data_IF_357176779887
#
_entry.id   IF_357176779887
#
_cell.length_a   1.000
_cell.length_b   1.000
_cell.length_c   1.000
_cell.angle_alpha   90.00
_cell.angle_beta   90.00
_cell.angle_gamma   90.00
#
_symmetry.space_group_name_H-M   'P 1'
#
loop_
_entity.id
_entity.type
_entity.pdbx_description
1 polymer ?
#
# COMPACT_ATOMS: atom_id res chain seq x y z
N UNK A 1 54.07 -16.26 -33.14
CA UNK A 1 53.87 -16.33 -31.59
C UNK A 1 53.11 -15.34 -30.77
N UNK A 2 52.64 -14.15 -31.28
CA UNK A 2 51.68 -13.27 -31.03
C UNK A 2 50.12 -13.66 -30.50
N UNK A 3 49.75 -13.89 -31.70
CA UNK A 3 48.60 -14.63 -31.87
C UNK A 3 47.78 -15.31 -30.78
N UNK A 4 48.40 -16.18 -30.22
CA UNK A 4 47.86 -17.48 -28.92
C UNK A 4 48.26 -16.88 -27.94
N UNK A 5 48.95 -15.66 -27.69
CA UNK A 5 49.56 -14.87 -26.54
C UNK A 5 47.88 -14.28 -25.93
N UNK A 6 47.60 -13.42 -26.77
CA UNK A 6 46.56 -12.69 -26.83
C UNK A 6 44.91 -13.00 -26.45
N UNK A 7 44.92 -14.32 -27.50
CA UNK A 7 43.83 -15.20 -27.09
C UNK A 7 44.01 -16.15 -25.62
N UNK A 8 45.25 -16.43 -25.11
CA UNK A 8 44.87 -17.31 -23.85
C UNK A 8 44.73 -15.79 -22.33
N UNK A 9 45.17 -14.51 -22.73
CA UNK A 9 44.73 -13.27 -21.96
C UNK A 9 43.12 -13.13 -22.41
N UNK A 10 42.69 -13.47 -23.16
CA UNK A 10 41.03 -12.92 -23.49
C UNK A 10 40.35 -13.80 -22.63
N UNK A 11 40.88 -14.80 -22.85
CA UNK A 11 39.72 -16.30 -22.22
C UNK A 11 40.13 -16.21 -20.59
N UNK A 12 41.55 -15.85 -20.42
CA UNK A 12 41.59 -15.78 -18.84
C UNK A 12 40.68 -14.52 -18.52
N UNK A 13 40.83 -13.24 -18.93
CA UNK A 13 40.10 -11.97 -18.84
C UNK A 13 38.73 -12.26 -18.51
N UNK A 14 38.19 -12.98 -19.58
CA UNK A 14 36.70 -14.07 -19.26
C UNK A 14 36.29 -14.58 -18.32
N UNK A 15 37.24 -15.60 -17.98
CA UNK A 15 36.85 -16.59 -16.62
C UNK A 15 37.37 -15.76 -15.54
N UNK A 16 37.89 -14.58 -15.33
CA UNK A 16 38.11 -13.91 -14.60
C UNK A 16 36.28 -12.97 -13.89
N UNK A 17 36.03 -12.43 -15.06
CA UNK A 17 34.92 -11.72 -15.32
C UNK A 17 33.74 -13.49 -15.08
N UNK A 18 33.22 -14.05 -15.79
CA UNK A 18 32.82 -15.40 -15.08
C UNK A 18 32.52 -15.54 -13.41
N UNK A 19 33.94 -15.70 -12.90
CA UNK A 19 34.30 -15.73 -11.75
C UNK A 19 33.90 -14.66 -10.54
N UNK A 20 34.03 -13.70 -11.16
CA UNK A 20 33.81 -12.51 -10.25
C UNK A 20 32.07 -12.53 -10.28
N UNK A 21 31.33 -12.38 -11.33
CA UNK A 21 30.15 -12.34 -11.47
C UNK A 21 29.23 -13.66 -10.89
N UNK A 22 29.37 -14.52 -10.91
CA UNK A 22 28.83 -16.12 -10.07
C UNK A 22 29.43 -15.88 -8.86
N UNK A 23 30.49 -14.97 -8.18
CA UNK A 23 30.44 -14.77 -7.15
C UNK A 23 29.72 -13.64 -6.40
N UNK A 24 29.38 -12.17 -7.03
CA UNK A 24 28.07 -11.84 -6.55
C UNK A 24 26.41 -12.17 -6.53
N UNK A 25 26.43 -13.20 -7.47
CA UNK A 25 25.13 -13.38 -7.61
C UNK A 25 24.88 -14.86 -6.34
N UNK A 26 26.07 -15.96 -6.15
CA UNK A 26 26.12 -16.50 -4.78
C UNK A 26 26.05 -15.79 -3.47
N UNK A 27 27.10 -14.71 -3.48
CA UNK A 27 26.18 -13.69 -2.45
C UNK A 27 24.93 -13.22 -2.30
N UNK A 28 24.47 -12.92 -3.39
CA UNK A 28 22.94 -12.38 -3.23
C UNK A 28 21.83 -13.38 -3.30
N UNK A 29 22.03 -14.72 -3.42
CA UNK A 29 21.94 -15.57 -3.37
C UNK A 29 21.32 -15.94 -1.77
N UNK A 30 22.73 -16.31 -1.37
CA UNK A 30 22.84 -16.27 0.36
C UNK A 30 22.21 -15.30 1.55
N UNK A 31 22.22 -13.76 1.03
CA UNK A 31 21.55 -13.31 1.00
C UNK A 31 20.23 -12.87 1.23
N UNK A 32 19.40 -13.34 0.28
CA UNK A 32 17.97 -13.87 0.05
C UNK A 32 17.75 -14.47 1.31
N UNK A 33 18.02 -16.07 0.72
CA UNK A 33 18.43 -17.13 1.59
C UNK A 33 18.21 -16.90 3.16
N UNK A 34 19.25 -16.17 3.66
CA UNK A 34 19.12 -15.55 5.15
C UNK A 34 17.67 -14.36 5.56
N UNK A 35 17.58 -13.64 4.78
CA UNK A 35 16.40 -12.82 5.01
C UNK A 35 15.27 -13.48 4.67
N UNK A 36 14.82 -14.92 3.79
CA UNK A 36 14.02 -15.49 3.86
C UNK A 36 14.11 -16.24 5.11
N UNK A 37 14.75 -17.02 5.43
CA UNK A 37 15.06 -17.96 6.91
C UNK A 37 14.33 -16.76 8.40
N UNK A 38 14.46 -15.73 8.31
CA UNK A 38 14.35 -14.89 9.50
C UNK A 38 12.73 -14.31 9.29
N UNK A 39 12.17 -14.13 8.04
CA UNK A 39 10.85 -13.66 7.82
C UNK A 39 10.21 -15.09 8.26
N UNK A 40 10.30 -15.94 7.59
CA UNK A 40 10.29 -17.93 7.87
C UNK A 40 9.79 -18.28 9.17
N UNK A 41 11.11 -17.85 9.97
CA UNK A 41 10.80 -18.09 11.71
C UNK A 41 10.11 -17.26 12.26
N UNK A 42 9.94 -16.06 11.47
CA UNK A 42 8.73 -14.81 12.18
C UNK A 42 9.85 -13.85 13.17
N UNK A 43 11.14 -14.02 13.46
CA UNK A 43 12.36 -13.22 13.42
C UNK A 43 12.87 -12.21 13.22
N UNK A 44 11.54 -10.86 12.52
CA UNK A 44 11.36 -9.91 12.42
C UNK A 44 11.81 -8.98 13.24
N UNK A 45 12.67 -8.32 13.81
CA UNK A 45 12.43 -7.24 15.01
C UNK A 45 12.09 -5.75 14.39
N UNK A 46 11.30 -5.25 15.08
CA UNK A 46 10.45 -4.20 14.33
C UNK A 46 11.53 -3.15 14.35
N UNK A 47 12.66 -2.87 15.05
CA UNK A 47 13.87 -1.83 14.77
C UNK A 47 15.00 -2.15 14.19
N UNK A 48 14.80 -2.76 12.96
CA UNK A 48 15.57 -3.39 11.80
C UNK A 48 15.19 -2.43 10.66
N UNK A 49 15.88 -1.43 10.51
CA UNK A 49 15.94 -0.81 9.58
C UNK A 49 16.77 -0.67 8.01
N UNK A 50 17.40 -1.76 8.27
CA UNK A 50 18.30 -2.67 6.83
C UNK A 50 17.58 -3.97 6.19
N UNK A 51 17.18 -3.52 5.19
CA UNK A 51 17.06 -5.01 4.57
C UNK A 51 16.21 -5.11 3.38
N UNK A 52 15.55 -6.05 2.55
CA UNK A 52 15.09 -5.81 1.62
C UNK A 52 13.56 -5.22 1.96
N UNK A 53 12.70 -4.85 0.73
CA UNK A 53 11.32 -4.71 1.02
C UNK A 53 10.49 -5.77 1.73
N UNK A 54 10.91 -7.30 1.43
CA UNK A 54 10.37 -8.07 1.80
C UNK A 54 10.24 -8.24 3.27
N UNK A 55 11.34 -8.25 4.05
CA UNK A 55 11.60 -7.80 5.15
C UNK A 55 10.85 -6.33 6.18
N UNK A 56 10.47 -5.57 5.40
CA UNK A 56 9.95 -4.66 5.96
C UNK A 56 8.47 -4.83 5.96
N UNK A 57 8.00 -5.67 4.56
CA UNK A 57 6.77 -5.95 4.45
C UNK A 57 6.66 -7.38 5.57
N UNK A 58 7.11 -8.13 5.96
CA UNK A 58 6.68 -9.20 7.04
C UNK A 58 7.07 -8.29 8.73
N UNK A 59 7.82 -7.43 8.67
CA UNK A 59 7.71 -6.63 9.57
C UNK A 59 6.17 -5.87 9.82
N UNK A 60 6.01 -4.88 8.87
CA UNK A 60 4.38 -4.45 8.85
C UNK A 60 3.01 -5.72 9.25
N UNK A 61 3.83 -6.27 8.78
CA UNK A 61 2.56 -8.01 8.76
C UNK A 61 2.69 -7.97 10.40
N UNK A 62 3.98 -8.46 10.75
CA UNK A 62 4.02 -8.68 12.67
C UNK A 62 3.51 -7.74 13.20
N UNK A 63 3.63 -6.46 12.97
CA UNK A 63 3.03 -5.49 13.39
C UNK A 63 1.84 -5.31 14.09
N UNK A 64 1.01 -5.37 12.63
CA UNK A 64 -0.69 -5.31 12.17
C UNK A 64 -1.03 -6.92 12.97
N UNK A 65 -0.88 -8.09 13.17
CA UNK A 65 -1.00 -9.11 14.04
C UNK A 65 -0.60 -9.13 15.28
N UNK A 66 0.14 -7.86 15.87
CA UNK A 66 0.28 -8.10 17.31
C UNK A 66 -0.63 -6.58 18.01
N UNK A 67 -1.38 -6.09 17.02
CA UNK A 67 -2.20 -4.82 17.48
C UNK A 67 -1.59 -3.61 16.81
N UNK A 68 -0.39 -3.29 16.99
CA UNK A 68 0.49 -2.39 16.39
C UNK A 68 0.08 -1.48 15.40
N UNK A 69 -0.88 -0.92 15.19
CA UNK A 69 -1.28 -0.13 13.46
C UNK A 69 -0.56 0.84 13.18
N UNK A 70 -0.16 1.49 13.96
CA UNK A 70 0.77 2.59 14.01
C UNK A 70 2.09 2.35 13.38
N UNK A 71 2.82 1.31 13.84
CA UNK A 71 4.01 0.40 13.30
C UNK A 71 3.41 -0.20 12.10
N UNK A 72 2.49 -0.71 11.90
CA UNK A 72 2.47 -1.15 10.54
C UNK A 72 2.18 -0.84 9.53
N UNK A 73 1.56 0.50 10.20
CA UNK A 73 1.24 1.56 9.03
C UNK A 73 2.85 2.23 8.27
N UNK A 74 3.55 2.58 9.44
CA UNK A 74 4.91 3.35 9.38
C UNK A 74 5.97 2.29 8.60
N UNK A 75 5.88 0.97 8.33
CA UNK A 75 6.34 0.00 7.90
C UNK A 75 5.89 -0.44 6.48
N UNK A 76 4.06 -0.23 5.99
CA UNK A 76 4.36 -0.31 4.83
C UNK A 76 4.15 0.99 4.19
N UNK A 77 4.51 1.97 4.90
CA UNK A 77 3.81 3.20 3.86
C UNK A 77 5.44 3.18 3.00
N UNK A 78 6.53 3.10 2.88
CA UNK A 78 7.69 3.34 2.44
C UNK A 78 7.79 2.22 0.94
N UNK A 79 6.78 1.60 1.02
CA UNK A 79 6.70 0.24 0.37
C UNK A 79 5.96 0.26 -1.10
N UNK A 80 4.57 1.19 -0.76
CA UNK A 80 3.49 1.22 -1.73
C UNK A 80 3.81 2.55 -3.14
N UNK A 81 4.14 1.45 -3.62
CA UNK A 81 4.88 1.75 -4.99
C UNK A 81 3.89 0.48 -6.10
N UNK A 82 4.37 0.85 -7.63
CA UNK A 82 3.63 0.28 -8.44
C UNK A 82 4.65 -1.57 -8.68
N UNK A 83 4.65 -2.21 -7.24
CA UNK A 83 5.44 -2.77 -7.36
C UNK A 83 4.34 -4.74 -7.32
N UNK A 84 4.84 -5.54 -7.42
CA UNK A 84 3.24 -6.21 -6.62
C UNK A 84 3.06 -6.71 -5.26
N UNK A 85 4.36 -5.90 -4.75
CA UNK A 85 4.91 -5.84 -2.90
C UNK A 85 3.77 -4.39 -2.60
N UNK A 86 4.65 -3.68 -3.69
CA UNK A 86 3.15 -2.26 -3.33
C UNK A 86 2.43 -2.43 -3.05
N UNK A 87 1.83 -2.97 -3.99
CA UNK A 87 0.30 -2.95 -4.26
C UNK A 87 -0.39 -4.09 -2.76
N UNK A 88 0.40 -5.23 -2.62
CA UNK A 88 -0.11 -5.20 -1.68
C UNK A 88 -0.18 -4.80 -0.06
N UNK A 89 0.94 -4.05 -0.03
CA UNK A 89 1.22 -3.56 1.04
C UNK A 89 -0.20 -2.04 1.29
N UNK A 90 -0.06 -1.69 0.12
CA UNK A 90 -1.44 -0.37 0.05
C UNK A 90 -2.63 -1.25 0.33
N UNK A 91 -3.17 -2.18 -0.30
CA UNK A 91 -4.07 -2.89 0.37
C UNK A 91 -4.11 -3.34 1.57
N UNK A 92 -3.30 -4.12 2.52
CA UNK A 92 -2.89 -4.05 3.69
C UNK A 92 -3.38 -2.78 4.62
N UNK A 93 -2.35 -1.93 4.25
CA UNK A 93 -2.68 -0.74 4.86
C UNK A 93 -4.06 -0.12 4.56
N UNK A 94 -4.90 -0.31 4.10
CA UNK A 94 -6.40 0.18 3.77
C UNK A 94 -7.09 -1.11 4.46
N UNK A 95 -6.95 -2.18 4.63
CA UNK A 95 -7.48 -2.93 5.65
C UNK A 95 -7.10 -2.68 7.28
N UNK A 96 -5.96 -2.09 7.24
CA UNK A 96 -5.84 -1.94 8.68
C UNK A 96 -6.54 -0.39 8.83
N UNK A 97 -6.50 0.63 8.46
CA UNK A 97 -7.65 1.65 8.71
C UNK A 97 -8.74 1.75 9.01
N UNK A 98 -9.56 0.48 7.36
CA UNK A 98 -10.78 0.13 8.10
C UNK A 98 -11.13 -0.29 9.25
N UNK A 99 -10.14 -1.28 10.13
CA UNK A 99 -10.38 -2.03 11.06
C UNK A 99 -10.03 -1.18 12.37
N UNK A 100 -9.03 -0.35 12.22
CA UNK A 100 -9.18 0.63 12.92
C UNK A 100 -10.36 1.83 13.05
N UNK A 101 -10.53 2.35 11.98
CA UNK A 101 -12.35 3.06 12.01
C UNK A 101 -13.30 2.09 12.76
N UNK A 102 -13.61 1.22 12.69
CA UNK A 102 -14.88 0.04 13.16
C UNK A 102 -14.06 0.17 14.89
N UNK A 103 -12.94 -0.06 15.55
CA UNK A 103 -12.71 0.49 16.67
C UNK A 103 -13.02 2.10 16.97
N UNK A 104 -12.20 2.63 16.43
CA UNK A 104 -12.47 4.29 16.85
C UNK A 104 -13.69 4.65 16.91
N UNK A 105 -15.04 4.19 15.84
CA UNK A 105 -16.39 4.21 15.76
C UNK A 105 -17.27 3.99 16.85
N UNK A 106 -16.69 2.64 17.86
CA UNK A 106 -17.48 2.05 18.65
C UNK A 106 -16.91 3.09 20.33
N UNK A 107 -15.94 4.18 19.63
CA UNK A 107 -15.14 4.42 20.85
C UNK A 107 -15.82 5.64 21.08
N UNK A 108 -15.15 6.42 21.71
CA UNK A 108 -15.45 7.96 22.43
C UNK A 108 -15.51 9.14 21.13
N UNK A 109 -14.45 8.96 20.28
CA UNK A 109 -14.52 10.03 19.39
C UNK A 109 -14.93 9.01 17.90
N UNK A 110 -16.30 9.24 17.37
CA UNK A 110 -16.63 8.12 16.26
C UNK A 110 -16.33 9.16 15.21
N UNK A 111 -16.07 10.61 15.44
CA UNK A 111 -15.79 11.25 14.13
C UNK A 111 -14.53 11.05 13.61
N UNK A 112 -13.03 10.48 14.26
CA UNK A 112 -11.97 10.28 13.57
C UNK A 112 -12.18 9.39 12.98
N UNK A 113 -13.39 8.38 13.08
CA UNK A 113 -13.40 7.17 12.54
C UNK A 113 -13.80 7.49 10.68
N UNK A 114 -14.63 8.63 10.32
CA UNK A 114 -14.64 9.30 8.76
C UNK A 114 -13.55 9.55 8.39
N UNK A 115 -12.80 10.15 8.75
CA UNK A 115 -11.18 10.04 8.31
C UNK A 115 -10.11 9.04 7.60
N UNK A 116 -10.31 7.86 8.56
CA UNK A 116 -9.86 6.41 8.43
C UNK A 116 -10.66 5.84 7.77
N UNK A 117 -11.94 6.06 7.39
CA UNK A 117 -12.59 5.24 6.52
C UNK A 117 -12.36 5.74 5.51
N UNK A 118 -12.89 6.93 5.04
CA UNK A 118 -12.33 7.99 3.87
C UNK A 118 -10.73 7.60 3.14
N UNK A 119 -9.51 7.42 3.99
CA UNK A 119 -8.34 6.77 3.54
C UNK A 119 -8.05 5.64 3.19
N UNK A 120 -8.74 5.25 3.84
CA UNK A 120 -9.16 3.45 3.56
C UNK A 120 -9.85 2.80 1.94
N UNK A 121 -11.15 3.80 1.62
CA UNK A 121 -11.77 3.49 0.58
C UNK A 121 -10.80 4.22 -0.72
N UNK A 122 -10.33 5.67 -0.60
CA UNK A 122 -9.10 6.04 -1.16
C UNK A 122 -7.79 4.81 -1.66
N UNK A 123 -7.60 4.51 -0.78
CA UNK A 123 -6.75 3.61 -1.03
C UNK A 123 -7.11 1.87 -1.87
N UNK A 124 -8.38 1.74 -1.28
CA UNK A 124 -8.76 0.22 -2.03
C UNK A 124 -9.25 0.80 -3.66
N UNK A 125 -9.64 2.26 -3.53
CA UNK A 125 -9.64 2.35 -5.37
C UNK A 125 -8.23 2.47 -5.75
N UNK A 126 -7.26 3.08 -5.31
CA UNK A 126 -5.91 2.81 -5.82
C UNK A 126 -5.82 1.36 -6.62
N UNK A 127 -5.71 0.46 -5.59
CA UNK A 127 -5.70 -0.77 -5.79
C UNK A 127 -5.93 -1.37 -7.05
N UNK A 128 -7.62 -1.01 -6.84
CA UNK A 128 -8.23 -1.27 -8.00
C UNK A 128 -7.91 -0.31 -9.53
N UNK A 129 -7.45 0.64 -9.03
CA UNK A 129 -7.09 1.10 -10.35
C UNK A 129 -5.83 0.32 -11.15
N UNK A 130 -5.22 -0.25 -10.49
CA UNK A 130 -3.46 -1.15 -10.84
C UNK A 130 -4.47 -2.53 -10.86
N UNK A 131 -5.24 -2.82 -10.27
CA UNK A 131 -5.47 -4.12 -10.41
C UNK A 131 -7.07 -4.26 -10.26
N UNK A 132 -7.78 -4.05 -11.49
CA UNK A 132 -9.41 -4.02 -11.07
C UNK A 132 -10.06 -5.40 -10.82
N UNK A 133 -9.26 -6.60 -11.54
CA UNK A 133 -10.11 -7.83 -10.58
C UNK A 133 -9.55 -8.42 -9.31
N UNK A 134 -9.10 -7.58 -8.53
CA UNK A 134 -9.13 -7.73 -7.43
C UNK A 134 -9.68 -7.99 -6.38
N UNK A 135 -10.24 -9.18 -6.24
CA UNK A 135 -11.74 -9.02 -5.69
C UNK A 135 -11.77 -8.48 -4.09
N UNK A 136 -10.59 -8.89 -3.53
CA UNK A 136 -10.56 -8.34 -1.83
C UNK A 136 -10.95 -6.97 -1.64
N UNK A 137 -10.08 -6.66 -2.16
CA UNK A 137 -10.20 -4.53 -2.56
C UNK A 137 -11.25 -4.38 -2.68
N UNK A 138 -12.32 -4.84 -3.73
CA UNK A 138 -13.31 -5.17 -4.34
C UNK A 138 -14.99 -4.72 -3.07
N UNK A 139 -14.18 -6.27 -2.72
CA UNK A 139 -15.41 -6.35 -1.35
C UNK A 139 -15.23 -5.58 -0.37
N UNK A 140 -13.84 -5.15 0.07
CA UNK A 140 -13.67 -4.21 1.41
C UNK A 140 -13.85 -2.67 0.84
N UNK A 141 -13.62 -2.43 -0.32
CA UNK A 141 -14.42 -0.79 -0.96
C UNK A 141 -15.76 -0.79 -0.91
N UNK A 142 -16.59 -1.53 -0.79
CA UNK A 142 -17.95 -1.96 -0.73
C UNK A 142 -18.36 -1.57 0.31
N UNK A 143 -17.85 -2.92 1.75
CA UNK A 143 -17.91 -2.69 2.77
C UNK A 143 -17.76 -1.42 3.85
N UNK A 144 -16.46 -0.34 2.97
CA UNK A 144 -15.94 1.01 3.70
C UNK A 144 -17.57 2.03 3.00
N UNK A 145 -18.04 1.33 1.91
CA UNK A 145 -18.98 2.39 1.64
C UNK A 145 -20.28 2.19 2.04
N UNK A 146 -20.34 1.15 2.38
CA UNK A 146 -21.43 0.64 3.15
C UNK A 146 -21.65 1.69 4.85
N UNK A 147 -20.60 1.67 5.52
CA UNK A 147 -20.36 2.03 6.67
C UNK A 147 -20.29 3.83 6.27
N UNK A 148 -19.76 4.40 5.36
CA UNK A 148 -19.72 5.94 4.78
C UNK A 148 -19.69 5.82 3.83
N UNK A 149 -21.20 6.32 2.90
CA UNK A 149 -21.55 6.12 1.90
C UNK A 149 -21.10 7.44 1.19
N UNK A 150 -20.44 7.41 -0.57
CA UNK A 150 -19.92 8.34 -0.84
C UNK A 150 -20.86 9.78 -0.63
N UNK A 151 -20.95 11.17 -1.29
CA UNK A 151 -21.61 12.19 -1.26
C UNK A 151 -22.68 12.14 -2.19
N UNK A 152 -22.04 11.46 -3.00
CA UNK A 152 -23.22 11.22 -4.45
C UNK A 152 -24.16 10.06 -4.55
N UNK A 153 -23.51 9.02 -3.61
CA UNK A 153 -24.71 7.86 -3.45
C UNK A 153 -25.39 8.28 -2.16
N UNK A 154 -24.85 9.17 -0.82
CA UNK A 154 -25.76 9.84 -0.17
C UNK A 154 -26.91 10.45 -0.65
N UNK A 155 -26.60 11.23 -1.69
CA UNK A 155 -27.71 12.09 -1.92
C UNK A 155 -28.97 11.51 -2.58
N UNK A 156 -28.68 10.19 -3.56
CA UNK A 156 -29.07 8.99 -4.27
C UNK A 156 -30.10 8.49 -3.48
N UNK A 157 -29.45 8.34 -2.47
CA UNK A 157 -30.31 7.47 -1.34
C UNK A 157 -31.17 8.20 -0.36
N UNK A 158 -31.05 9.35 -0.52
CA UNK A 158 -31.77 10.76 0.23
C UNK A 158 -33.21 11.07 -0.42
N UNK A 159 -34.43 10.82 1.10
CA UNK A 159 -35.86 11.39 0.51
C UNK A 159 -36.01 12.77 -0.81
N UNK A 160 -36.75 12.08 -1.48
CA UNK A 160 -36.89 13.52 -2.76
C UNK A 160 -36.98 14.77 -1.90
N UNK A 161 -37.31 15.22 -1.24
CA UNK A 161 -37.19 16.93 -0.41
C UNK A 161 -35.98 16.82 -0.15
N UNK A 162 -35.40 16.19 0.11
CA UNK A 162 -33.27 16.34 0.58
C UNK A 162 -33.14 16.45 -0.61
N UNK A 163 -33.00 15.89 -1.84
CA UNK A 163 -32.81 16.05 -3.35
C UNK A 163 -33.14 17.50 -3.90
N UNK A 164 -34.07 17.44 -3.46
CA UNK A 164 -34.53 19.19 -3.98
C UNK A 164 -33.79 20.41 -3.46
N UNK A 165 -33.68 20.26 -2.22
CA UNK A 165 -33.57 21.07 -1.37
C UNK A 165 -31.49 21.36 -1.18
N UNK A 166 -30.99 20.21 -1.64
CA UNK A 166 -29.58 20.00 -2.12
C UNK A 166 -29.27 20.82 -3.21
N UNK A 167 -30.46 20.45 -4.39
CA UNK A 167 -30.55 20.99 -5.63
C UNK A 167 -30.33 22.76 -5.67
N UNK A 168 -31.46 22.90 -4.97
CA UNK A 168 -32.16 24.32 -5.01
C UNK A 168 -30.30 25.03 -4.61
N UNK A 169 -30.25 24.87 -3.14
CA UNK A 169 -28.62 25.54 -2.62
C UNK A 169 -27.38 25.32 -3.66
N UNK A 170 -27.32 24.10 -4.75
CA UNK A 170 -26.42 24.64 -5.21
C UNK A 170 -26.64 25.26 -6.90
N UNK A 171 -27.70 25.35 -6.91
CA UNK A 171 -28.80 26.65 -8.06
C UNK A 171 -28.53 27.94 -7.32
N UNK A 172 -28.62 27.78 -6.55
CA UNK A 172 -28.65 29.70 -5.82
C UNK A 172 -26.98 29.62 -5.64
N UNK A 173 -26.36 29.00 -5.18
CA UNK A 173 -24.57 29.33 -5.06
C UNK A 173 -24.00 29.53 -6.57
N UNK A 174 -24.62 29.20 -7.47
CA UNK A 174 -23.98 29.76 -8.75
C UNK A 174 -24.70 30.75 -9.42
N UNK A 175 -26.02 31.56 -8.56
CA UNK A 175 -26.20 32.56 -9.12
C UNK A 175 -25.30 33.98 -8.56
N UNK A 176 -24.79 33.67 -7.39
CA UNK A 176 -24.78 34.60 -6.53
C UNK A 176 -22.99 34.87 -7.21
N UNK A 177 -22.79 35.50 -8.24
CA UNK A 177 -21.85 36.58 -8.57
C UNK A 177 -21.77 37.68 -7.88
N UNK A 178 -21.25 38.16 -6.98
CA UNK A 178 -20.44 39.66 -6.04
C UNK A 178 -20.08 40.58 -7.16
N UNK A 179 -21.08 41.08 -7.84
CA UNK A 179 -20.97 42.09 -8.47
C UNK A 179 -19.48 43.43 -8.04
N UNK A 180 -17.86 43.58 -8.67
CA UNK A 180 -17.38 44.21 -8.16
C UNK A 180 -17.81 45.64 -8.41
N UNK A 181 -17.54 46.30 -7.55
CA UNK A 181 -18.05 48.00 -7.99
C UNK A 181 -16.96 48.46 -8.40
#
# INVERSE_FOLDING_TARGET
MGANRTRTRAVLVLLVLIAIAASIDAASLWRHERWNALIVAGQVADDRKEGPAELHFAQAHAAAASGSVDSALHHYRPLQGDSALGRAARYNSANLLLRQALVVRAGAQPGQAIALIELAKEMFRDVLRDEPLHWAARYNLERAQRLLPDPDEALDAAPPETKRDAERAATTMRGYSPGLP
#
